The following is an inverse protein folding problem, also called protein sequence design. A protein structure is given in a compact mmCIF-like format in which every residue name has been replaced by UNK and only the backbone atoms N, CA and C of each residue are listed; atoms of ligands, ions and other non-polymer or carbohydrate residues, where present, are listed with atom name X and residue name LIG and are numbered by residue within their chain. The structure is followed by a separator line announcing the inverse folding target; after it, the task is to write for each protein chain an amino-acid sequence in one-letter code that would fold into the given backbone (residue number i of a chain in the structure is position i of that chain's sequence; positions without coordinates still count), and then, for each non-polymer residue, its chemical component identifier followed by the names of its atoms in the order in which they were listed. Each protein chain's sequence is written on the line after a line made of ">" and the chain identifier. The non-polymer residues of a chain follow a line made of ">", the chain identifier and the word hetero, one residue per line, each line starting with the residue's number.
data_IF_996469132108
#
_entry.id   IF_996469132108
#
_cell.length_a   1.000
_cell.length_b   1.000
_cell.length_c   1.000
_cell.angle_alpha   90.00
_cell.angle_beta   90.00
_cell.angle_gamma   90.00
#
_symmetry.space_group_name_H-M   'P 1'
#
loop_
_entity.id
_entity.type
_entity.pdbx_description
1 polymer ?
#
# COMPACT_ATOMS: atom_id res chain seq x y z
N UNK A 1 12.42 17.35 -18.38
CA UNK A 1 11.14 16.19 -17.51
C UNK A 1 10.21 15.99 -18.26
N UNK A 2 10.09 14.55 -18.63
CA UNK A 2 8.82 14.27 -19.57
C UNK A 2 7.53 14.55 -18.97
N UNK A 3 6.79 14.96 -19.83
CA UNK A 3 4.90 15.39 -19.67
C UNK A 3 4.59 14.24 -19.50
N UNK A 4 5.21 13.12 -20.20
CA UNK A 4 4.38 11.58 -19.54
C UNK A 4 4.23 11.74 -17.89
N UNK A 5 4.75 11.43 -17.19
CA UNK A 5 4.80 11.43 -16.22
C UNK A 5 3.97 12.52 -15.11
N UNK A 6 3.38 13.74 -15.55
CA UNK A 6 3.24 14.60 -15.10
C UNK A 6 1.04 14.50 -14.75
N UNK A 7 0.63 13.52 -15.40
CA UNK A 7 -0.77 13.32 -15.96
C UNK A 7 -1.36 12.25 -14.94
N UNK A 8 -0.40 11.01 -14.71
CA UNK A 8 -0.80 10.23 -13.78
C UNK A 8 0.63 9.28 -13.24
N UNK A 9 0.85 9.74 -11.46
CA UNK A 9 1.73 9.18 -10.99
C UNK A 9 1.95 8.07 -10.70
N UNK A 10 2.67 7.00 -11.19
CA UNK A 10 2.91 5.91 -11.45
C UNK A 10 2.29 5.08 -9.62
N UNK A 11 1.28 4.28 -9.78
CA UNK A 11 0.69 3.52 -8.87
C UNK A 11 0.64 2.70 -8.80
N UNK A 12 1.14 1.54 -7.49
CA UNK A 12 1.42 0.11 -7.19
C UNK A 12 0.22 -0.26 -6.66
N UNK A 13 -1.29 -0.87 -6.97
CA UNK A 13 -2.14 -1.13 -6.28
C UNK A 13 -1.62 -2.87 -5.86
N UNK A 14 -1.59 -2.73 -4.33
CA UNK A 14 -1.52 -4.26 -3.62
C UNK A 14 -3.08 -4.42 -3.23
N UNK A 15 -3.42 -5.86 -3.83
CA UNK A 15 -4.76 -6.40 -3.43
C UNK A 15 -4.96 -6.98 -2.19
N UNK A 16 -5.78 -7.67 -1.31
CA UNK A 16 -6.00 -9.26 -1.11
C UNK A 16 -7.14 -9.37 -1.85
N UNK A 17 -6.76 -10.68 -2.36
CA UNK A 17 -7.40 -12.02 -3.15
C UNK A 17 -8.82 -11.66 -3.11
N UNK A 18 -9.35 -12.28 -1.85
CA UNK A 18 -10.35 -12.83 -0.69
C UNK A 18 -11.08 -11.77 -0.70
N UNK A 19 -10.35 -10.42 -0.78
CA UNK A 19 -11.20 -9.21 -0.24
C UNK A 19 -11.47 -8.12 -1.21
N UNK A 20 -12.30 -8.11 -1.84
CA UNK A 20 -11.96 -6.65 -3.44
C UNK A 20 -12.25 -5.68 -2.77
N UNK A 21 -12.48 -5.48 -1.70
CA UNK A 21 -12.50 -3.85 -0.83
C UNK A 21 -11.33 -3.85 0.06
N UNK A 22 -10.04 -4.77 0.11
CA UNK A 22 -8.95 -4.58 0.76
C UNK A 22 -7.98 -4.34 0.00
N UNK A 23 -7.19 -3.59 0.78
CA UNK A 23 -5.52 -3.98 -0.27
C UNK A 23 -4.83 -1.65 0.58
N UNK A 24 -4.09 -1.42 -0.76
CA UNK A 24 -3.20 -0.54 -0.18
C UNK A 24 -2.59 0.39 -1.11
N UNK A 25 -2.64 1.66 -1.45
CA UNK A 25 -2.24 1.73 -3.01
C UNK A 25 -0.59 3.04 -2.61
N UNK A 26 0.27 2.44 -3.27
CA UNK A 26 1.40 2.53 -3.06
C UNK A 26 2.12 3.57 -3.95
N UNK A 27 2.40 4.72 -3.86
CA UNK A 27 3.10 5.59 -4.96
C UNK A 27 4.68 5.89 -4.28
N UNK A 28 5.42 6.15 -4.97
CA UNK A 28 7.06 6.83 -5.28
C UNK A 28 6.94 8.55 -5.04
N UNK A 29 7.59 8.89 -4.09
CA UNK A 29 7.68 10.03 -4.05
C UNK A 29 9.52 10.36 -3.81
N UNK A 30 9.87 11.73 -4.60
CA UNK A 30 11.16 12.12 -4.59
C UNK A 30 11.00 13.36 -3.47
N UNK A 31 12.02 13.66 -2.41
CA UNK A 31 12.47 14.36 -1.68
C UNK A 31 13.98 14.44 -1.55
N UNK A 32 14.25 15.33 -0.28
CA UNK A 32 16.16 15.85 -0.23
C UNK A 32 16.87 14.70 0.03
N UNK A 33 16.21 13.39 0.53
CA UNK A 33 16.84 12.19 1.02
C UNK A 33 16.43 11.30 0.53
N UNK A 34 16.32 11.03 -1.38
CA UNK A 34 16.02 10.07 -2.03
C UNK A 34 14.51 10.06 -2.52
N UNK A 35 14.41 8.97 -2.96
CA UNK A 35 13.20 8.38 -3.66
C UNK A 35 13.08 7.29 -2.18
N UNK A 36 11.19 7.36 -1.91
CA UNK A 36 10.56 7.01 -0.96
C UNK A 36 9.51 6.78 -1.64
N UNK A 37 8.90 4.89 -0.65
CA UNK A 37 7.48 4.21 -1.12
C UNK A 37 6.94 5.04 -0.13
N UNK A 38 5.44 5.72 -0.20
CA UNK A 38 4.44 6.48 0.01
C UNK A 38 3.00 5.42 -0.13
N UNK A 39 2.18 5.22 1.10
CA UNK A 39 0.63 4.70 1.51
C UNK A 39 0.20 5.59 0.72
N UNK A 40 -1.06 4.99 0.69
CA UNK A 40 -2.64 5.89 -0.19
C UNK A 40 -2.78 6.94 1.41
N UNK A 41 -2.72 6.87 2.66
CA UNK A 41 -2.43 7.26 3.68
C UNK A 41 -1.49 8.66 3.86
N UNK A 42 -0.37 8.40 2.95
CA UNK A 42 0.43 9.43 2.60
C UNK A 42 1.83 9.05 3.91
N UNK A 43 1.76 8.42 4.72
CA UNK A 43 2.81 7.53 5.31
C UNK A 43 4.36 7.17 4.27
N UNK A 44 5.21 7.35 4.68
CA UNK A 44 6.25 7.49 4.23
C UNK A 44 6.40 5.83 4.72
N UNK A 45 6.68 4.56 4.05
CA UNK A 45 6.98 3.68 4.13
C UNK A 45 8.20 3.04 4.47
N UNK A 46 9.29 3.04 3.55
CA UNK A 46 10.64 2.75 3.67
C UNK A 46 11.55 3.23 2.29
N UNK A 47 13.14 3.55 2.51
CA UNK A 47 13.53 3.96 0.91
C UNK A 47 13.21 3.22 -0.32
N UNK A 48 13.29 3.51 -1.42
CA UNK A 48 13.37 2.75 -2.72
C UNK A 48 14.34 1.45 -2.51
N UNK A 49 15.46 2.22 -1.61
CA UNK A 49 16.50 0.93 -1.65
C UNK A 49 16.34 -0.51 -0.77
N UNK A 50 15.07 -0.41 -0.06
CA UNK A 50 15.00 -1.37 1.09
C UNK A 50 13.46 -1.63 0.71
N UNK A 51 13.15 -2.30 -0.11
CA UNK A 51 11.66 -2.96 -0.59
C UNK A 51 11.28 -3.94 -0.12
N UNK A 52 11.68 -4.79 1.11
CA UNK A 52 11.60 -5.91 2.34
C UNK A 52 10.80 -5.06 3.43
N UNK A 53 11.55 -3.98 3.63
CA UNK A 53 10.94 -3.04 4.75
C UNK A 53 9.59 -2.43 4.42
N UNK A 54 9.52 -1.68 2.76
CA UNK A 54 8.22 -1.15 2.28
C UNK A 54 7.17 -2.33 2.43
N UNK A 55 7.86 -3.59 1.83
CA UNK A 55 6.43 -4.89 2.37
C UNK A 55 6.12 -5.59 3.37
N UNK A 56 6.94 -5.44 4.69
CA UNK A 56 6.54 -4.97 6.02
C UNK A 56 5.62 -4.47 6.25
N UNK A 57 5.37 -3.33 6.25
CA UNK A 57 5.29 -1.97 6.80
C UNK A 57 3.76 -2.21 5.81
N UNK A 58 3.46 -2.00 4.62
CA UNK A 58 2.54 -2.19 3.75
C UNK A 58 1.20 -3.60 4.88
N UNK A 59 1.96 -4.72 5.07
CA UNK A 59 1.32 -5.59 5.67
C UNK A 59 0.86 -5.34 6.91
N UNK A 60 1.80 -4.35 7.69
CA UNK A 60 1.48 -4.33 9.42
C UNK A 60 0.02 -3.15 9.02
N UNK A 61 0.26 -2.13 8.21
CA UNK A 61 -0.63 -0.85 8.11
C UNK A 61 -1.85 -1.77 7.68
N UNK A 62 -2.01 -3.12 6.70
CA UNK A 62 -3.25 -3.94 6.68
C UNK A 62 -3.75 -5.32 7.67
N UNK A 63 -2.81 -5.43 8.47
CA UNK A 63 -2.89 -6.36 9.52
C UNK A 63 -4.34 -6.31 10.09
N UNK A 64 -5.08 -4.62 10.48
CA UNK A 64 -6.17 -4.76 11.61
C UNK A 64 -7.41 -5.10 10.48
N UNK A 65 -6.87 -4.65 9.52
CA UNK A 65 -8.17 -4.45 8.67
C UNK A 65 -8.29 -6.28 7.65
N UNK A 66 -7.39 -6.66 7.85
CA UNK A 66 -7.56 -8.44 7.48
C UNK A 66 -7.94 -9.27 8.77
N UNK A 67 -7.47 -8.68 9.93
CA UNK A 67 -8.23 -9.27 11.07
C UNK A 67 -9.66 -8.89 10.48
N UNK A 68 -10.19 -7.86 10.65
CA UNK A 68 -11.98 -7.30 10.51
C UNK A 68 -12.24 -8.29 9.67
N UNK A 69 -11.47 -8.50 8.43
CA UNK A 69 -12.04 -8.83 7.83
C UNK A 69 -12.41 -10.42 7.82
N UNK A 70 -11.46 -11.20 8.22
CA UNK A 70 -11.26 -12.61 8.97
C UNK A 70 -12.18 -12.92 10.27
N UNK A 71 -12.74 -11.71 10.22
CA UNK A 71 -13.88 -12.02 11.56
C UNK A 71 -15.28 -12.06 10.97
N UNK A 72 -15.85 -11.23 10.02
CA UNK A 72 -16.84 -10.87 9.13
C UNK A 72 -17.17 -11.76 8.60
N UNK A 73 -16.82 -12.59 7.46
CA UNK A 73 -16.91 -13.69 6.88
C UNK A 73 -17.22 -15.17 7.98
N UNK A 74 -16.83 -15.17 9.34
CA UNK A 74 -17.08 -15.98 10.49
C UNK A 74 -18.66 -16.42 10.71
N UNK A 75 -18.94 -14.80 10.84
CA UNK A 75 -19.78 -14.58 11.69
C UNK A 75 -21.32 -14.15 10.51
N UNK A 76 -20.85 -14.47 9.32
CA UNK A 76 -21.90 -14.02 8.24
C UNK A 76 -22.75 -15.05 7.57
N UNK A 77 -22.41 -16.52 8.03
CA UNK A 77 -23.03 -17.85 8.05
C UNK A 77 -23.52 -18.20 9.04
N UNK A 78 -24.79 -18.05 8.69
CA UNK A 78 -25.84 -18.54 9.14
C UNK A 78 -27.32 -18.61 8.33
#
# INVERSE_FOLDING_TARGET
>A
MDRRYAETRPILRVHFPDFGGLGESVTVVGGDGGWWYRSSTGELLAPCSDVDLAVLRVMMSLDRWIAAAGSFWRTGGA
#
